data_IF_471319506220
#
_entry.id   IF_471319506220
#
_cell.length_a   1.000
_cell.length_b   1.000
_cell.length_c   1.000
_cell.angle_alpha   90.00
_cell.angle_beta   90.00
_cell.angle_gamma   90.00
#
_symmetry.space_group_name_H-M   'P 1'
#
loop_
_entity.id
_entity.type
_entity.pdbx_description
1 polymer ?
#
# COMPACT_ATOMS: atom_id res chain seq x y z
N UNK A 1 -22.71 -10.48 24.02
CA UNK A 1 -21.70 -9.67 23.08
C UNK A 1 -20.25 -10.21 23.03
N UNK A 2 -19.53 -10.58 24.12
CA UNK A 2 -18.01 -11.04 24.27
C UNK A 2 -18.45 -12.83 23.68
N UNK A 3 -19.67 -13.52 23.38
CA UNK A 3 -19.58 -14.71 22.94
C UNK A 3 -19.22 -14.43 21.29
N UNK A 4 -20.34 -13.70 20.60
CA UNK A 4 -20.11 -13.22 19.51
C UNK A 4 -18.74 -12.32 18.97
N UNK A 5 -18.02 -12.16 19.80
CA UNK A 5 -16.78 -11.52 19.21
C UNK A 5 -15.89 -12.61 18.83
N UNK A 6 -15.69 -13.66 19.89
CA UNK A 6 -14.74 -14.96 19.82
C UNK A 6 -14.93 -15.40 18.74
N UNK A 7 -16.60 -15.98 17.80
CA UNK A 7 -17.12 -16.60 16.83
C UNK A 7 -16.70 -15.96 15.81
N UNK A 8 -16.28 -14.37 15.63
CA UNK A 8 -16.33 -13.53 14.63
C UNK A 8 -14.88 -13.53 14.41
N UNK A 9 -13.90 -13.67 15.53
CA UNK A 9 -12.76 -13.56 15.61
C UNK A 9 -11.92 -15.31 14.84
N UNK A 10 -12.78 -16.13 15.32
CA UNK A 10 -12.72 -17.46 14.63
C UNK A 10 -12.64 -17.86 13.42
N UNK A 11 -14.06 -17.22 12.82
CA UNK A 11 -14.72 -17.37 11.86
C UNK A 11 -13.54 -16.62 10.43
N UNK A 12 -13.25 -15.43 11.33
CA UNK A 12 -11.76 -14.08 10.63
C UNK A 12 -10.64 -15.02 10.46
N UNK A 13 -10.45 -15.87 11.17
CA UNK A 13 -8.97 -17.17 11.51
C UNK A 13 -9.25 -18.23 10.28
N UNK A 14 -10.30 -18.77 9.96
CA UNK A 14 -10.38 -19.93 9.07
C UNK A 14 -10.37 -19.32 7.89
N UNK A 15 -11.08 -18.33 7.48
CA UNK A 15 -11.24 -17.49 6.23
C UNK A 15 -9.78 -17.00 5.47
N UNK A 16 -8.71 -16.54 6.62
CA UNK A 16 -7.45 -16.51 6.39
C UNK A 16 -6.93 -17.68 6.20
N UNK A 17 -6.90 -18.47 6.72
CA UNK A 17 -6.14 -19.69 6.78
C UNK A 17 -6.47 -20.19 5.21
N UNK A 18 -8.04 -20.45 5.14
CA UNK A 18 -8.09 -21.14 3.39
C UNK A 18 -7.43 -20.26 2.60
N UNK A 19 -7.49 -18.37 2.61
CA UNK A 19 -7.38 -17.59 1.30
C UNK A 19 -5.54 -17.60 1.18
N UNK A 20 -4.77 -18.28 2.50
CA UNK A 20 -3.81 -18.31 2.33
C UNK A 20 -3.60 -19.45 1.65
N UNK A 21 -4.30 -20.58 1.93
CA UNK A 21 -4.02 -21.80 1.11
C UNK A 21 -4.09 -21.84 0.11
N UNK A 22 -5.38 -21.18 -0.64
CA UNK A 22 -5.32 -20.89 -2.20
C UNK A 22 -4.38 -20.27 -2.65
N UNK A 23 -3.89 -19.33 -2.26
CA UNK A 23 -3.08 -18.09 -2.60
C UNK A 23 -1.56 -18.15 -2.08
N UNK A 24 -1.21 -19.79 -1.66
CA UNK A 24 0.26 -19.52 -1.33
C UNK A 24 1.02 -19.42 -2.07
N UNK A 25 0.98 -19.78 -3.50
CA UNK A 25 1.63 -19.48 -4.74
C UNK A 25 1.41 -18.17 -5.36
N UNK A 26 0.67 -17.25 -4.72
CA UNK A 26 0.18 -15.65 -5.54
C UNK A 26 1.15 -15.02 -4.05
N UNK A 27 1.67 -14.63 -3.84
CA UNK A 27 2.60 -13.71 -2.44
C UNK A 27 1.99 -12.49 -2.84
N UNK A 28 2.04 -11.88 -3.85
CA UNK A 28 1.71 -10.72 -4.72
C UNK A 28 0.00 -9.85 -4.32
N UNK A 29 -0.33 -11.24 -4.91
CA UNK A 29 -1.98 -11.01 -4.34
C UNK A 29 -2.46 -11.27 -3.38
N UNK A 30 -1.97 -11.51 -2.03
CA UNK A 30 -2.15 -11.40 -0.23
C UNK A 30 -1.43 -10.39 0.04
N UNK A 31 -0.27 -9.84 -1.14
CA UNK A 31 0.43 -8.96 -0.47
C UNK A 31 -0.63 -7.17 -0.60
N UNK A 32 -1.25 -7.45 -1.83
CA UNK A 32 -2.17 -6.14 -2.24
C UNK A 32 -3.61 -6.50 -1.48
N UNK A 33 -3.92 -7.82 -1.18
CA UNK A 33 -5.09 -7.38 -0.54
C UNK A 33 -4.90 -6.98 1.32
N UNK A 34 -3.61 -6.88 1.88
CA UNK A 34 -3.05 -5.97 2.67
C UNK A 34 -2.80 -4.78 2.45
N UNK A 35 -2.31 -4.66 1.51
CA UNK A 35 -2.42 -3.10 1.24
C UNK A 35 -3.59 -2.50 0.73
N UNK A 36 -4.25 -2.82 0.43
CA UNK A 36 -5.95 -2.30 0.61
C UNK A 36 -6.68 -2.18 1.98
N UNK A 37 -6.41 -3.34 2.66
CA UNK A 37 -6.82 -2.93 4.22
C UNK A 37 -6.11 -2.04 4.70
N UNK A 38 -5.08 -1.76 4.52
CA UNK A 38 -4.24 -0.57 4.85
C UNK A 38 -5.14 0.46 4.45
N UNK A 39 -4.90 0.90 3.09
CA UNK A 39 -5.41 1.80 2.52
C UNK A 39 -6.83 2.34 3.27
N UNK A 40 -8.25 1.67 2.95
CA UNK A 40 -9.15 1.12 3.40
C UNK A 40 -9.08 1.99 4.81
N UNK A 41 -8.24 1.64 6.01
CA UNK A 41 -7.92 1.97 7.31
C UNK A 41 -7.39 3.27 7.36
N UNK A 42 -6.48 3.76 6.59
CA UNK A 42 -6.11 5.11 6.65
C UNK A 42 -7.36 6.03 5.82
N UNK A 43 -8.91 5.39 5.29
CA UNK A 43 -9.51 6.40 4.50
C UNK A 43 -10.63 7.97 5.51
N UNK A 44 -10.29 7.21 6.75
CA UNK A 44 -10.91 8.20 7.74
C UNK A 44 -9.46 8.69 8.91
N UNK A 45 -8.37 8.83 7.99
CA UNK A 45 -7.56 9.81 8.92
C UNK A 45 -6.62 8.93 9.16
N UNK A 46 -6.18 9.30 10.76
CA UNK A 46 -4.92 8.21 11.61
C UNK A 46 -5.06 6.90 11.91
N UNK A 47 -4.60 5.85 11.46
CA UNK A 47 -4.79 4.18 11.82
C UNK A 47 -4.45 4.57 13.54
N UNK A 48 -5.68 3.78 14.21
CA UNK A 48 -5.78 3.53 15.86
C UNK A 48 -5.22 2.56 15.65
N UNK A 49 -4.44 2.48 17.01
CA UNK A 49 -3.73 1.21 17.75
C UNK A 49 -4.44 -0.15 17.43
N UNK A 50 -5.71 0.33 17.86
CA UNK A 50 -6.62 -1.27 17.61
C UNK A 50 -6.42 -1.64 16.16
N UNK A 51 -6.61 -0.79 15.35
CA UNK A 51 -7.14 -1.51 14.12
C UNK A 51 -5.64 -1.93 13.23
N UNK A 52 -4.23 -0.65 13.85
CA UNK A 52 -2.95 -1.39 13.66
C UNK A 52 -2.62 -2.80 14.29
N UNK A 53 -3.22 -2.73 15.38
CA UNK A 53 -3.20 -4.79 16.28
C UNK A 53 -3.88 -5.51 14.92
N UNK A 54 -5.11 -5.25 14.93
CA UNK A 54 -6.11 -5.84 13.76
C UNK A 54 -5.30 -6.22 12.30
N UNK A 55 -5.08 -5.19 11.77
CA UNK A 55 -3.86 -5.44 10.72
C UNK A 55 -3.12 -5.93 10.62
N UNK A 56 -2.38 -6.21 11.69
CA UNK A 56 -1.17 -6.84 12.20
C UNK A 56 -1.02 -8.49 12.39
N UNK A 57 -2.37 -8.75 12.96
CA UNK A 57 -2.92 -10.29 13.08
C UNK A 57 -3.29 -10.77 12.11
N UNK A 58 -3.98 -10.05 11.18
CA UNK A 58 -4.34 -10.70 9.57
C UNK A 58 -3.01 -10.84 9.04
N UNK A 59 -2.08 -9.67 8.92
CA UNK A 59 -0.98 -9.65 8.38
C UNK A 59 0.29 -11.51 8.50
N UNK A 60 0.10 -11.42 9.94
CA UNK A 60 0.91 -12.75 10.74
C UNK A 60 0.46 -13.90 10.35
N UNK A 61 -1.55 -13.87 9.94
CA UNK A 61 -2.00 -14.86 9.55
C UNK A 61 -1.57 -15.43 7.98
N UNK A 62 -1.34 -14.13 7.02
CA UNK A 62 -1.19 -14.61 5.96
C UNK A 62 0.56 -14.48 5.72
N UNK A 63 0.90 -14.95 6.66
CA UNK A 63 2.68 -15.46 6.61
C UNK A 63 3.56 -13.81 6.51
N UNK A 64 3.11 -12.84 6.83
CA UNK A 64 3.98 -11.55 6.19
C UNK A 64 4.96 -11.38 7.61
N UNK A 65 5.92 -11.29 7.13
CA UNK A 65 7.01 -10.50 8.98
C UNK A 65 6.14 -9.15 9.32
N UNK A 66 6.69 -8.51 11.09
CA UNK A 66 6.45 -7.47 11.05
C UNK A 66 7.34 -6.50 10.10
N UNK A 67 8.62 -6.07 10.24
CA UNK A 67 9.46 -6.08 8.92
C UNK A 67 8.65 -5.61 7.47
N UNK A 68 7.92 -6.37 7.07
CA UNK A 68 7.08 -6.46 5.50
C UNK A 68 5.70 -5.30 5.97
N UNK A 69 5.27 -5.96 7.04
CA UNK A 69 4.24 -4.95 7.44
C UNK A 69 4.64 -3.59 8.08
N UNK A 70 5.44 -3.45 8.62
CA UNK A 70 5.56 -1.59 8.75
C UNK A 70 6.04 -0.80 7.66
N UNK A 71 6.79 -2.02 6.54
CA UNK A 71 6.77 -1.37 5.39
C UNK A 71 5.43 -1.04 4.66
N UNK A 72 4.62 -1.77 4.49
CA UNK A 72 2.98 -1.50 3.77
C UNK A 72 2.22 -0.29 4.73
N UNK A 73 2.48 -0.37 5.93
CA UNK A 73 1.89 0.85 6.48
C UNK A 73 2.84 2.29 6.27
N UNK A 74 3.57 1.94 6.08
CA UNK A 74 4.76 3.23 5.85
C UNK A 74 4.41 3.65 4.14
N UNK A 75 4.22 2.53 3.55
CA UNK A 75 3.91 3.13 2.02
C UNK A 75 2.00 2.99 2.05
N UNK A 76 1.37 2.87 3.05
CA UNK A 76 -0.09 2.65 2.83
C UNK A 76 -0.51 4.85 3.31
N UNK A 77 0.83 5.18 4.61
CA UNK A 77 0.26 6.72 4.82
C UNK A 77 0.86 7.23 4.09
N UNK A 78 2.74 7.18 3.48
CA UNK A 78 2.87 7.93 2.12
C UNK A 78 1.68 8.09 0.83
N UNK A 79 1.16 7.45 0.79
CA UNK A 79 0.26 7.11 -0.17
C UNK A 79 -1.06 7.99 0.16
N UNK A 80 -1.35 8.08 0.85
CA UNK A 80 -2.44 8.61 1.35
C UNK A 80 -2.06 10.33 1.36
N UNK A 81 -0.65 10.80 2.32
CA UNK A 81 -0.87 12.05 2.48
C UNK A 81 -0.16 12.52 1.12
N UNK A 82 0.07 11.46 -0.25
CA UNK A 82 0.67 11.90 -1.41
C UNK A 82 -0.61 12.24 -2.15
N UNK A 83 -1.70 11.70 -2.55
CA UNK A 83 -2.90 12.11 -2.54
C UNK A 83 -4.00 13.30 -1.74
N UNK A 84 -3.99 12.83 -1.08
CA UNK A 84 -4.04 14.72 -0.22
C UNK A 84 -3.49 16.10 -0.57
N UNK A 85 -2.12 15.67 -0.66
CA UNK A 85 -1.26 16.96 -0.77
C UNK A 85 -1.36 17.19 -2.50
N UNK A 86 -1.86 16.21 -3.74
CA UNK A 86 -2.06 16.13 -5.11
C UNK A 86 -3.51 17.16 -4.88
N UNK A 87 -4.63 16.81 -4.06
CA UNK A 87 -5.65 17.41 -4.40
C UNK A 87 -5.47 19.12 -3.73
N UNK A 88 -5.00 19.51 -2.96
CA UNK A 88 -4.85 20.74 -2.08
C UNK A 88 -3.87 21.45 -3.16
N UNK A 89 -2.53 20.77 -4.20
CA UNK A 89 -1.69 21.43 -4.48
C UNK A 89 -2.21 22.20 -5.96
N UNK A 90 -3.46 21.98 -6.21
CA UNK A 90 -4.50 22.59 -7.04
C UNK A 90 -4.64 24.25 -6.92
N UNK A 91 -4.54 24.60 -5.65
CA UNK A 91 -5.14 25.47 -4.90
C UNK A 91 -3.84 26.59 -4.25
N UNK A 92 -2.73 26.05 -3.83
CA UNK A 92 -1.55 26.62 -3.59
C UNK A 92 -0.12 26.04 -3.81
N UNK A 93 0.75 26.97 -3.71
CA UNK A 93 1.92 26.75 -4.71
C UNK A 93 2.96 27.38 -2.94
N UNK A 94 3.29 26.25 -2.19
CA UNK A 94 3.85 26.53 -0.44
C UNK A 94 4.88 25.80 -0.83
N UNK A 95 6.17 25.93 -0.85
CA UNK A 95 7.80 25.40 -1.02
C UNK A 95 7.72 24.35 0.03
N UNK A 96 6.79 24.79 1.37
CA UNK A 96 6.87 23.40 2.12
C UNK A 96 5.97 21.98 1.74
N UNK A 97 5.37 22.36 1.91
CA UNK A 97 4.24 21.25 0.93
C UNK A 97 5.04 20.27 -0.65
N UNK A 98 6.20 21.25 -1.10
CA UNK A 98 6.51 20.86 -2.35
C UNK A 98 7.54 19.37 -1.44
N UNK A 99 7.83 19.93 -0.53
CA UNK A 99 9.61 18.80 -0.06
C UNK A 99 8.35 18.09 0.72
N UNK A 100 7.06 17.54 1.49
CA UNK A 100 6.79 16.67 1.85
C UNK A 100 5.79 15.63 0.77
N UNK A 101 5.37 16.20 0.10
CA UNK A 101 5.27 15.63 -1.18
C UNK A 101 6.21 14.56 -2.17
N UNK A 102 7.59 15.19 -2.05
CA UNK A 102 8.71 14.57 -2.14
C UNK A 102 9.13 13.25 -1.49
N UNK A 103 9.54 13.57 -0.03
CA UNK A 103 9.11 12.86 0.61
C UNK A 103 8.48 11.18 0.71
N UNK A 104 7.16 11.77 0.33
CA UNK A 104 6.18 10.80 0.29
C UNK A 104 6.52 10.11 -0.70
N UNK A 105 6.73 10.66 -2.12
CA UNK A 105 7.18 9.52 -3.04
C UNK A 105 8.27 8.66 -2.90
N UNK A 106 9.02 9.09 -2.59
CA UNK A 106 10.52 8.10 -1.93
C UNK A 106 9.60 6.99 -1.25
N UNK A 107 8.87 6.96 -0.24
CA UNK A 107 8.65 6.13 0.85
C UNK A 107 7.65 5.53 -0.03
N UNK A 108 6.97 5.70 -1.19
CA UNK A 108 5.62 4.94 -2.00
C UNK A 108 6.31 4.12 -2.91
N UNK A 109 7.69 4.69 -3.88
CA UNK A 109 8.34 3.59 -4.33
C UNK A 109 9.42 2.82 -3.34
N UNK A 110 9.20 2.70 -2.26
CA UNK A 110 10.49 2.29 -0.88
C UNK A 110 11.56 2.52 -0.88
N UNK A 111 11.85 3.51 -1.33
CA UNK A 111 13.67 4.29 -0.97
C UNK A 111 13.71 5.38 -0.32
N UNK A 112 14.72 5.75 0.06
CA UNK A 112 15.35 6.67 0.20
C UNK A 112 15.40 8.02 -0.59
N UNK A 113 15.62 9.25 0.05
CA UNK A 113 16.14 10.50 -0.88
C UNK A 113 17.21 10.23 -1.12
N UNK A 114 18.39 9.54 -0.51
CA UNK A 114 20.03 9.61 -0.85
C UNK A 114 20.10 8.15 -1.92
N UNK A 115 18.86 7.44 -2.66
CA UNK A 115 18.62 6.38 -3.41
C UNK A 115 19.37 6.78 -4.43
N UNK A 116 20.52 6.25 -5.43
CA UNK A 116 20.89 6.76 -6.96
C UNK A 116 19.62 6.63 -8.21
N UNK A 117 19.69 6.88 -8.85
CA UNK A 117 18.76 7.73 -10.08
C UNK A 117 18.89 6.09 -10.59
N UNK A 118 19.62 5.51 -10.68
CA UNK A 118 19.55 3.70 -11.11
C UNK A 118 18.47 2.79 -9.92
N UNK A 119 18.41 3.52 -8.62
CA UNK A 119 17.54 2.57 -7.73
C UNK A 119 16.16 3.02 -7.87
N UNK A 120 16.27 4.57 -7.84
CA UNK A 120 15.03 5.02 -8.41
C UNK A 120 14.18 4.32 -9.26
N UNK A 121 14.77 3.90 -10.34
CA UNK A 121 14.03 3.34 -11.87
C UNK A 121 13.75 1.74 -11.69
N UNK A 122 14.75 0.73 -10.63
CA UNK A 122 14.51 -0.39 -9.94
C UNK A 122 13.47 -0.23 -8.85
N UNK A 123 13.11 0.80 -8.19
CA UNK A 123 12.20 0.64 -7.48
C UNK A 123 10.72 0.59 -7.89
N UNK A 124 10.61 2.07 -9.09
CA UNK A 124 9.95 1.89 -9.97
C UNK A 124 9.07 0.71 -11.17
N UNK A 125 10.43 0.11 -11.64
CA UNK A 125 9.85 -1.21 -12.06
C UNK A 125 9.04 -2.32 -11.35
N UNK A 126 10.13 -2.49 -9.97
CA UNK A 126 9.95 -3.28 -9.10
C UNK A 126 8.07 -3.08 -8.70
N UNK A 127 8.04 -1.69 -8.48
CA UNK A 127 6.80 -1.71 -7.77
C UNK A 127 4.98 -1.24 -9.04
N UNK A 128 5.90 -1.02 -9.99
CA UNK A 128 4.70 -1.63 -10.84
C UNK A 128 4.59 -3.14 -11.65
N UNK A 129 5.99 -3.85 -11.52
CA UNK A 129 5.51 -5.26 -11.60
C UNK A 129 4.29 -5.96 -10.69
N UNK A 130 4.39 -5.61 -9.63
CA UNK A 130 3.73 -5.89 -8.33
C UNK A 130 2.30 -5.42 -8.48
N UNK A 131 1.95 -3.93 -8.91
CA UNK A 131 0.61 -3.23 -8.69
C UNK A 131 -0.05 -3.25 -10.41
N UNK A 132 0.50 -3.68 -11.04
CA UNK A 132 -0.39 -3.46 -12.59
C UNK A 132 -1.37 -4.56 -12.45
N UNK A 133 -2.00 -3.98 -13.12
CA UNK A 133 -3.69 -4.31 -13.02
C UNK A 133 -3.55 -5.31 -13.91
N UNK A 134 -3.16 -5.76 -14.88
CA UNK A 134 -3.01 -7.29 -15.72
C UNK A 134 -2.19 -8.50 -15.06
N UNK A 135 -1.00 -7.96 -14.81
CA UNK A 135 -0.57 -8.92 -13.69
C UNK A 135 -1.31 -9.61 -12.79
N UNK A 136 -2.11 -8.89 -11.98
CA UNK A 136 -3.22 -9.18 -10.84
C UNK A 136 -4.39 -9.51 -11.02
N UNK A 137 -4.82 -9.33 -12.63
CA UNK A 137 -5.71 -9.30 -13.00
C UNK A 137 -5.73 -11.36 -13.38
N UNK A 138 -4.39 -12.02 -14.12
CA UNK A 138 -3.75 -12.98 -14.33
C UNK A 138 -3.65 -13.81 -13.12
N UNK A 139 -3.45 -13.06 -12.02
CA UNK A 139 -3.59 -13.86 -10.83
C UNK A 139 -4.31 -13.98 -10.05
N UNK A 140 -5.65 -13.73 -10.25
CA UNK A 140 -6.24 -13.72 -9.82
C UNK A 140 -7.50 -12.96 -8.82
N UNK A 141 -7.14 -11.49 -9.23
CA UNK A 141 -7.63 -9.86 -8.83
C UNK A 141 -9.44 -9.78 -8.91
N UNK A 142 -10.12 -9.87 -8.26
CA UNK A 142 -11.72 -9.49 -8.50
C UNK A 142 -11.63 -8.51 -9.24
N UNK A 143 -12.97 -8.36 -10.00
CA UNK A 143 -13.05 -7.30 -10.93
C UNK A 143 -13.10 -5.37 -10.06
N UNK A 144 -13.59 -5.98 -8.81
CA UNK A 144 -13.78 -4.87 -8.12
C UNK A 144 -12.88 -4.55 -7.43
N UNK A 145 -11.70 -4.67 -7.20
CA UNK A 145 -10.37 -4.56 -6.58
C UNK A 145 -9.72 -3.41 -7.98
N UNK A 146 -10.16 -3.65 -9.18
CA UNK A 146 -9.25 -3.28 -10.50
C UNK A 146 -8.97 -1.95 -10.55
N UNK A 147 -10.05 -1.02 -9.91
CA UNK A 147 -9.99 0.78 -9.78
C UNK A 147 -8.96 0.97 -8.72
N UNK A 148 -8.74 0.45 -7.68
CA UNK A 148 -7.81 0.38 -6.50
C UNK A 148 -6.19 0.12 -7.04
N UNK A 149 -6.41 -0.66 -8.07
CA UNK A 149 -5.10 -1.40 -8.57
C UNK A 149 -4.84 -0.04 -9.45
N UNK A 150 -5.56 0.14 -10.47
CA UNK A 150 -5.34 0.86 -11.20
C UNK A 150 -4.64 2.32 -10.71
N UNK A 151 -5.62 2.93 -9.48
CA UNK A 151 -5.15 4.22 -8.47
C UNK A 151 -3.44 4.18 -8.42
N UNK A 152 -2.97 2.30 -7.83
CA UNK A 152 -2.06 2.61 -7.36
C UNK A 152 -1.29 2.96 -8.13
N UNK A 153 -1.22 2.38 -9.24
CA UNK A 153 -0.37 2.17 -10.15
C UNK A 153 -0.47 3.66 -10.72
N UNK A 154 -0.93 4.45 -11.16
CA UNK A 154 -1.05 5.91 -11.29
C UNK A 154 0.04 6.83 -10.58
N UNK A 155 -0.63 6.25 -9.00
CA UNK A 155 0.68 6.92 -7.73
C UNK A 155 1.89 6.74 -7.85
N UNK A 156 2.00 5.43 -8.17
CA UNK A 156 3.61 5.24 -8.16
C UNK A 156 3.79 5.82 -9.16
N UNK A 157 3.53 5.68 -11.01
CA UNK A 157 3.94 6.78 -12.10
C UNK A 157 4.07 8.18 -11.47
N UNK A 158 3.15 8.89 -11.11
CA UNK A 158 3.32 10.16 -10.77
C UNK A 158 4.65 10.36 -9.28
N UNK A 159 4.79 9.77 -8.47
CA UNK A 159 6.07 9.35 -7.43
C UNK A 159 6.98 9.18 -8.42
N UNK A 160 7.47 8.48 -9.14
CA UNK A 160 8.52 8.24 -10.03
C UNK A 160 8.75 9.86 -10.74
N UNK A 161 7.64 10.54 -11.53
CA UNK A 161 8.01 11.46 -12.12
C UNK A 161 8.03 12.75 -11.75
N UNK A 162 7.62 12.89 -10.14
CA UNK A 162 7.78 13.38 -9.43
C UNK A 162 9.60 13.73 -8.87
N UNK A 163 9.68 12.81 -8.52
CA UNK A 163 11.61 12.27 -8.31
C UNK A 163 12.46 12.74 -9.62
N UNK A 164 12.07 12.14 -10.34
CA UNK A 164 12.46 12.58 -12.04
C UNK A 164 13.01 13.79 -11.87
N UNK A 165 11.75 14.70 -12.01
CA UNK A 165 11.68 16.01 -12.76
C UNK A 165 12.53 17.20 -11.48
N UNK A 166 12.70 16.49 -10.47
CA UNK A 166 13.47 17.43 -9.28
C UNK A 166 14.81 16.77 -9.26
N UNK A 167 15.04 16.27 -9.83
CA UNK A 167 16.53 15.64 -10.19
C UNK A 167 17.13 16.12 -11.39
N UNK A 168 16.23 16.43 -12.31
CA UNK A 168 16.63 17.24 -13.58
C UNK A 168 16.71 18.75 -13.32
#
# INVERSE_FOLDING_TARGET
>A
LFEQGKNQKHQAREILEQFRLECHRRRNLMQMFLEILVMTAYSDGALHNSEQEALWDIAKGLGFSKTVFQQILQRGQAQQHFQQNRRANQQSRSADRSRMTMSDAYKLLGITSSASDEEVKKAYRRQMNQHHPDKLVSKGLPQEMMDIANQRTQDIKSAYELIKQSRN
#
